data_IF_287259972338
#
_entry.id   IF_287259972338
#
_cell.length_a   1.000
_cell.length_b   1.000
_cell.length_c   1.000
_cell.angle_alpha   90.00
_cell.angle_beta   90.00
_cell.angle_gamma   90.00
#
_symmetry.space_group_name_H-M   'P 1'
#
loop_
_entity.id
_entity.type
_entity.pdbx_description
1 polymer ?
#
# COMPACT_ATOMS: atom_id res chain seq x y z
N UNK A 1 16.54 -1.02 -4.14
CA UNK A 1 16.75 -1.45 -5.35
C UNK A 1 16.30 -0.40 -6.85
N UNK A 2 15.00 0.01 -6.89
CA UNK A 2 14.96 1.06 -7.61
C UNK A 2 15.73 2.37 -7.79
N UNK A 3 16.24 2.86 -7.09
CA UNK A 3 17.25 3.80 -7.18
C UNK A 3 18.50 3.55 -8.17
N UNK A 4 19.18 2.21 -7.83
CA UNK A 4 20.17 1.68 -8.25
C UNK A 4 20.04 1.56 -9.80
N UNK A 5 18.83 0.82 -10.10
CA UNK A 5 18.26 0.04 -11.33
C UNK A 5 18.07 1.68 -12.20
N UNK A 6 17.64 3.11 -11.80
CA UNK A 6 17.50 4.07 -12.70
C UNK A 6 17.95 5.13 -12.30
N UNK A 7 18.73 5.54 -12.16
CA UNK A 7 19.38 6.78 -11.56
C UNK A 7 18.87 7.75 -12.83
N UNK A 8 18.44 8.05 -13.66
CA UNK A 8 18.53 9.16 -14.23
C UNK A 8 17.10 9.14 -14.68
N UNK A 9 15.38 8.18 -14.26
CA UNK A 9 14.58 8.56 -14.15
C UNK A 9 14.23 10.07 -13.92
N UNK A 10 13.45 10.49 -14.46
CA UNK A 10 12.29 12.21 -14.32
C UNK A 10 12.00 12.12 -12.83
N UNK A 11 11.89 12.96 -12.04
CA UNK A 11 11.83 13.50 -10.36
C UNK A 11 9.94 12.69 -10.79
N UNK A 12 9.29 12.58 -11.29
CA UNK A 12 8.06 12.39 -11.52
C UNK A 12 7.93 10.69 -10.45
N UNK A 13 8.77 9.80 -11.67
CA UNK A 13 8.68 8.93 -11.45
C UNK A 13 9.13 7.95 -10.66
N UNK A 14 9.76 8.88 -9.63
CA UNK A 14 10.90 8.28 -8.49
C UNK A 14 10.08 9.06 -7.59
N UNK A 15 9.36 9.95 -7.25
CA UNK A 15 8.17 10.09 -6.74
C UNK A 15 7.16 9.33 -6.58
N UNK A 16 6.55 9.17 -7.63
CA UNK A 16 5.31 7.80 -8.13
C UNK A 16 5.68 6.74 -7.02
N UNK A 17 6.85 5.90 -7.41
CA UNK A 17 7.77 4.67 -7.07
C UNK A 17 7.73 4.71 -5.83
N UNK A 18 8.36 5.92 -4.76
CA UNK A 18 8.50 6.29 -3.28
C UNK A 18 7.56 6.04 -2.71
N UNK A 19 6.50 6.96 -3.27
CA UNK A 19 4.78 7.19 -2.75
C UNK A 19 4.12 5.73 -2.58
N UNK A 20 4.07 4.86 -4.18
CA UNK A 20 3.53 3.27 -3.80
C UNK A 20 4.20 2.87 -2.65
N UNK A 21 5.69 2.64 -2.51
CA UNK A 21 6.12 1.77 -1.21
C UNK A 21 6.08 2.72 -0.13
N UNK A 22 6.31 4.26 0.15
CA UNK A 22 5.82 4.17 1.65
C UNK A 22 4.21 3.81 1.94
N UNK A 23 3.23 4.19 0.93
CA UNK A 23 1.81 3.77 1.01
C UNK A 23 1.73 1.75 1.54
N UNK A 24 2.52 1.06 0.54
CA UNK A 24 2.81 -0.41 0.81
C UNK A 24 3.11 -0.81 2.32
N UNK A 25 4.52 0.04 2.73
CA UNK A 25 4.78 -0.11 4.19
C UNK A 25 3.81 0.41 4.94
N UNK A 26 3.09 1.82 4.92
CA UNK A 26 2.25 1.49 5.59
C UNK A 26 1.39 0.67 5.51
N UNK A 27 0.50 0.41 5.28
CA UNK A 27 -0.56 -0.52 4.73
C UNK A 27 -0.13 -2.09 5.86
N UNK A 28 1.37 -2.49 5.38
CA UNK A 28 1.73 -3.98 5.91
C UNK A 28 1.77 -3.80 7.52
N UNK A 29 1.97 -2.39 7.68
CA UNK A 29 2.31 -2.55 9.39
C UNK A 29 1.25 -2.28 9.69
N UNK A 30 0.05 -2.30 9.09
CA UNK A 30 -1.37 -1.44 10.01
C UNK A 30 -1.74 -3.00 9.95
N UNK A 31 -1.23 -4.11 9.08
CA UNK A 31 -2.15 -5.36 9.05
C UNK A 31 -1.41 -5.84 9.94
N UNK A 32 -0.20 -5.88 10.19
CA UNK A 32 0.49 -6.60 11.22
C UNK A 32 -0.09 -6.40 12.67
N UNK A 33 -0.05 -5.09 12.54
CA UNK A 33 -0.49 -4.43 14.45
C UNK A 33 -1.98 -5.18 14.48
N UNK A 34 -2.57 -5.46 13.13
CA UNK A 34 -4.58 -6.02 13.30
C UNK A 34 -3.64 -7.18 13.98
N UNK A 35 -2.72 -7.82 13.18
CA UNK A 35 -2.73 -9.55 13.25
C UNK A 35 -2.30 -9.93 14.38
N UNK A 36 -1.54 -9.06 15.18
CA UNK A 36 -0.82 -9.41 16.68
C UNK A 36 -1.70 -9.17 17.53
N UNK A 37 -2.95 -8.13 17.34
CA UNK A 37 -4.10 -8.02 18.28
C UNK A 37 -4.74 -8.97 18.20
N UNK A 38 -5.04 -9.86 17.35
CA UNK A 38 -5.88 -10.83 17.27
C UNK A 38 -5.49 -11.95 17.44
N UNK A 39 -4.10 -12.59 17.11
CA UNK A 39 -3.47 -13.51 17.51
C UNK A 39 -2.62 -13.70 18.60
N UNK A 40 -2.12 -12.68 19.26
CA UNK A 40 -1.57 -12.59 20.12
C UNK A 40 -2.20 -12.19 21.58
N UNK A 41 -2.54 -10.68 21.76
CA UNK A 41 -3.16 -10.16 22.77
C UNK A 41 -4.56 -10.63 22.65
N UNK A 42 -5.77 -11.02 21.55
CA UNK A 42 -6.90 -11.52 21.92
C UNK A 42 -7.06 -13.33 22.15
N UNK A 43 -6.07 -13.68 22.16
CA UNK A 43 -6.23 -15.02 21.44
C UNK A 43 -7.04 -16.06 22.04
N UNK A 44 -8.29 -16.17 21.28
CA UNK A 44 -9.45 -17.08 21.76
C UNK A 44 -10.61 -16.07 21.91
N UNK A 45 -10.84 -15.01 21.98
CA UNK A 45 -11.81 -13.81 21.97
C UNK A 45 -12.31 -13.79 20.16
N UNK A 46 -13.40 -14.47 20.19
CA UNK A 46 -14.45 -14.09 18.96
C UNK A 46 -14.81 -12.71 18.57
N UNK A 47 -14.64 -11.86 19.55
CA UNK A 47 -15.25 -10.65 19.73
C UNK A 47 -14.17 -9.48 19.18
N UNK A 48 -12.99 -9.84 19.43
CA UNK A 48 -11.83 -9.58 18.79
C UNK A 48 -11.82 -9.42 17.62
N UNK A 49 -11.86 -10.63 16.68
CA UNK A 49 -11.56 -10.70 15.20
C UNK A 49 -13.38 -9.79 14.70
N UNK A 50 -14.05 -9.19 15.46
CA UNK A 50 -15.51 -8.92 14.87
C UNK A 50 -15.39 -7.03 14.63
N UNK A 51 -14.14 -6.89 15.48
CA UNK A 51 -13.65 -5.44 15.69
C UNK A 51 -12.55 -5.08 14.52
N UNK A 52 -13.42 -4.47 13.26
CA UNK A 52 -12.51 -4.17 12.42
C UNK A 52 -11.79 -3.69 12.46
N UNK A 53 -10.88 -2.98 13.47
CA UNK A 53 -9.90 -2.10 13.51
C UNK A 53 -9.24 -0.76 13.20
N UNK A 54 -8.31 -1.07 12.18
CA UNK A 54 -7.44 -0.39 11.26
C UNK A 54 -7.90 -1.26 10.05
N UNK A 55 -8.01 -2.01 9.34
CA UNK A 55 -8.47 -2.74 8.78
C UNK A 55 -9.10 -2.65 7.62
N UNK A 56 -10.55 -2.03 7.50
CA UNK A 56 -11.16 -1.28 6.84
C UNK A 56 -10.73 0.03 6.06
N UNK A 57 -9.71 0.56 7.08
CA UNK A 57 -8.53 1.79 5.89
C UNK A 57 -7.30 0.93 5.22
N UNK A 58 -6.60 0.12 6.26
CA UNK A 58 -5.49 -0.53 5.39
C UNK A 58 -5.81 -1.20 4.67
N UNK A 59 -6.93 -1.83 4.39
CA UNK A 59 -7.80 -2.98 2.90
C UNK A 59 -7.93 -2.70 1.80
N UNK A 60 -9.11 -1.96 2.20
CA UNK A 60 -9.89 -1.29 0.67
C UNK A 60 -9.03 -0.10 0.28
N UNK A 61 -8.57 0.93 1.55
CA UNK A 61 -8.62 2.80 0.93
C UNK A 61 -6.95 2.15 0.90
N UNK A 62 -6.13 2.10 1.48
CA UNK A 62 -4.47 2.14 0.53
C UNK A 62 -4.45 1.62 -0.49
N UNK A 63 -5.28 0.05 -0.50
CA UNK A 63 -5.04 -0.73 -2.26
C UNK A 63 -5.60 -0.04 -3.15
N UNK A 64 -6.96 0.68 -2.46
CA UNK A 64 -7.14 1.31 -3.59
C UNK A 64 -6.56 2.77 -4.11
N UNK A 65 -5.74 3.69 -3.52
CA UNK A 65 -5.05 4.45 -3.67
C UNK A 65 -3.83 4.12 -4.04
N UNK A 66 -3.28 2.62 -4.12
CA UNK A 66 -2.51 2.10 -4.35
C UNK A 66 -2.42 1.81 -5.95
N UNK A 67 -3.78 1.40 -6.37
CA UNK A 67 -4.16 1.05 -7.57
C UNK A 67 -4.18 2.34 -8.57
N UNK A 68 -5.06 2.96 -8.14
CA UNK A 68 -5.43 4.52 -8.43
C UNK A 68 -3.87 5.18 -8.91
N UNK A 69 -2.57 4.94 -8.36
CA UNK A 69 -2.17 6.13 -8.61
C UNK A 69 -0.85 4.95 -9.79
N UNK A 70 -1.00 3.34 -9.76
CA UNK A 70 -0.68 2.40 -10.88
C UNK A 70 -1.18 3.12 -12.08
N UNK A 71 -2.60 2.84 -12.24
CA UNK A 71 -3.76 2.79 -13.02
C UNK A 71 -2.77 4.37 -14.00
N UNK A 72 -3.03 4.95 -13.17
CA UNK A 72 -3.13 6.90 -13.80
C UNK A 72 -1.49 6.53 -14.50
N UNK A 73 -0.26 6.01 -13.95
CA UNK A 73 0.75 5.78 -14.21
C UNK A 73 0.85 5.19 -15.72
N UNK A 74 0.61 4.11 -15.91
CA UNK A 74 0.17 3.52 -17.17
C UNK A 74 -0.84 3.60 -18.16
N UNK A 75 -1.46 4.29 -17.74
CA UNK A 75 -2.81 5.19 -18.65
C UNK A 75 -1.98 6.22 -19.30
N UNK A 76 -1.23 7.21 -18.37
CA UNK A 76 -0.12 8.61 -19.10
C UNK A 76 0.77 7.53 -20.06
N UNK A 77 1.36 6.38 -19.90
CA UNK A 77 2.04 5.79 -20.32
C UNK A 77 1.97 5.13 -22.07
N UNK A 78 0.78 4.85 -21.83
CA UNK A 78 -0.31 4.59 -22.78
C UNK A 78 -0.25 5.55 -24.07
N UNK A 79 -1.31 6.50 -23.34
CA UNK A 79 -1.60 7.96 -24.18
C UNK A 79 -0.08 8.57 -25.01
N UNK A 80 0.89 8.33 -24.18
CA UNK A 80 2.13 9.07 -24.75
C UNK A 80 3.16 8.28 -25.72
N UNK A 81 2.03 6.61 -25.93
CA UNK A 81 2.91 5.91 -26.92
C UNK A 81 1.93 6.15 -28.23
N UNK A 82 0.61 6.28 -28.12
CA UNK A 82 -0.76 6.76 -28.57
C UNK A 82 -0.34 8.01 -29.42
#
# INVERSE_FOLDING_TARGET
LYYLAFPNDRAYIKCVAYGIYTLEFTQSILIMEDGFRIFVTSFGDIEAIDQVGTTWFSVPILTAIATLIVQVFYAHRISVLA
#
